data_IF_458737130080
#
_entry.id   IF_458737130080
#
_cell.length_a   1.000
_cell.length_b   1.000
_cell.length_c   1.000
_cell.angle_alpha   90.00
_cell.angle_beta   90.00
_cell.angle_gamma   90.00
#
_symmetry.space_group_name_H-M   'P 1'
#
loop_
_entity.id
_entity.type
_entity.pdbx_description
1 polymer ?
#
# COMPACT_ATOMS: atom_id res chain seq x y z
N UNK A 1 -46.49 17.32 -12.41
CA UNK A 1 -45.65 18.17 -11.96
C UNK A 1 -44.96 17.04 -10.63
N UNK A 2 -43.75 17.18 -10.04
CA UNK A 2 -42.94 18.09 -9.13
C UNK A 2 -44.53 17.38 -7.85
N UNK A 3 -43.30 17.16 -6.51
CA UNK A 3 -41.72 17.34 -6.41
C UNK A 3 -41.46 16.17 -5.18
N UNK A 4 -40.10 15.92 -5.17
CA UNK A 4 -38.98 15.21 -4.60
C UNK A 4 -38.79 16.01 -3.38
N UNK A 5 -38.72 15.16 -2.42
CA UNK A 5 -37.76 15.68 -0.89
C UNK A 5 -36.95 14.80 -0.55
N UNK A 6 -35.55 14.96 -0.51
CA UNK A 6 -34.54 14.25 -0.02
C UNK A 6 -34.22 14.48 1.53
N UNK A 7 -34.22 13.71 2.37
CA UNK A 7 -33.28 14.14 3.59
C UNK A 7 -31.70 13.01 3.63
N UNK A 8 -30.77 14.22 4.06
CA UNK A 8 -29.81 14.00 4.48
C UNK A 8 -29.13 13.50 5.52
N UNK A 9 -29.39 12.70 6.64
CA UNK A 9 -29.29 12.26 7.71
C UNK A 9 -27.51 12.67 8.09
N UNK A 10 -27.23 13.20 9.19
CA UNK A 10 -25.48 13.05 9.28
C UNK A 10 -25.80 11.70 10.35
N UNK A 11 -24.73 10.83 10.49
CA UNK A 11 -24.10 10.22 11.86
C UNK A 11 -23.36 10.79 12.62
N UNK A 12 -23.89 10.49 13.83
CA UNK A 12 -22.89 10.35 15.03
C UNK A 12 -23.06 9.17 15.76
N UNK A 13 -22.07 8.55 16.13
CA UNK A 13 -21.93 7.53 16.66
C UNK A 13 -21.60 7.75 17.91
N UNK A 14 -21.95 7.76 19.32
CA UNK A 14 -21.39 7.92 20.64
C UNK A 14 -21.47 6.23 21.13
N UNK A 15 -20.14 5.84 21.37
CA UNK A 15 -19.63 4.86 21.83
C UNK A 15 -19.53 5.12 23.82
N UNK A 16 -20.75 4.69 24.07
CA UNK A 16 -20.72 4.73 25.85
C UNK A 16 -20.46 3.07 26.14
N UNK A 17 -19.23 2.98 26.36
CA UNK A 17 -18.90 1.70 27.15
C UNK A 17 -19.01 1.38 28.62
N UNK A 18 -20.00 0.63 28.85
CA UNK A 18 -20.93 -0.08 30.20
C UNK A 18 -20.59 -1.65 29.99
N UNK A 19 -19.75 -1.91 31.42
CA UNK A 19 -19.91 -3.47 31.92
C UNK A 19 -19.08 -3.04 33.27
N UNK A 20 -20.04 -3.57 34.47
CA UNK A 20 -19.45 -3.29 35.69
C UNK A 20 -19.16 -4.26 36.29
N UNK A 21 -18.32 -4.46 37.33
CA UNK A 21 -18.72 -5.15 38.27
C UNK A 21 -17.94 -6.85 38.51
N UNK A 22 -16.63 -7.06 38.86
CA UNK A 22 -16.60 -7.90 40.01
C UNK A 22 -15.66 -7.61 41.34
N UNK A 23 -15.24 -7.61 42.39
CA UNK A 23 -15.16 -6.65 43.94
C UNK A 23 -14.39 -7.93 44.80
N UNK A 24 -13.61 -7.38 45.83
CA UNK A 24 -13.27 -8.50 46.62
C UNK A 24 -12.58 -7.55 47.36
N UNK A 25 -12.74 -7.68 48.96
CA UNK A 25 -11.80 -6.69 50.04
C UNK A 25 -10.92 -8.05 50.33
N UNK A 26 -9.84 -7.92 51.17
CA UNK A 26 -9.45 -6.70 52.40
C UNK A 26 -7.75 -6.39 52.42
N UNK A 27 -7.09 -5.80 53.38
CA UNK A 27 -7.58 -4.63 54.27
C UNK A 27 -6.92 -3.91 54.40
N UNK A 28 -7.29 -3.03 55.35
CA UNK A 28 -6.45 -1.95 56.59
C UNK A 28 -5.39 -1.57 56.58
N UNK A 29 -4.98 -0.07 57.03
CA UNK A 29 -3.83 0.65 57.68
C UNK A 29 -2.41 1.16 56.56
N UNK A 30 -2.35 2.23 56.40
CA UNK A 30 -2.98 3.60 57.37
C UNK A 30 -2.13 4.11 58.35
N UNK A 31 -1.28 5.61 57.63
CA UNK A 31 -1.03 6.17 58.61
C UNK A 31 -0.73 7.61 57.87
N UNK A 32 -1.43 8.36 58.39
CA UNK A 32 -1.34 10.39 57.86
C UNK A 32 -0.39 11.24 59.04
N UNK A 33 -0.01 12.01 57.63
CA UNK A 33 0.88 12.81 58.44
C UNK A 33 1.06 14.19 57.53
N UNK A 34 1.08 15.55 57.60
CA UNK A 34 1.18 16.57 56.73
C UNK A 34 2.64 17.58 56.10
N UNK A 35 2.24 17.27 54.99
CA UNK A 35 3.25 18.48 53.96
C UNK A 35 4.77 18.82 54.83
N UNK A 36 5.63 18.62 54.10
CA UNK A 36 6.70 19.75 53.32
C UNK A 36 7.79 19.00 52.34
N UNK A 37 7.62 19.95 51.47
CA UNK A 37 8.63 19.20 50.24
C UNK A 37 9.97 18.22 50.12
N UNK A 38 9.11 17.16 49.50
CA UNK A 38 10.02 16.17 49.03
C UNK A 38 10.18 16.38 47.26
N UNK A 39 11.21 17.02 47.21
CA UNK A 39 11.60 16.86 45.26
C UNK A 39 12.02 15.74 44.89
N UNK A 40 11.37 14.99 44.56
CA UNK A 40 11.77 13.61 44.13
C UNK A 40 12.69 13.61 43.51
N UNK A 41 13.91 12.90 43.57
CA UNK A 41 14.90 12.90 42.79
C UNK A 41 14.18 11.35 41.89
N UNK A 42 14.30 12.13 40.51
CA UNK A 42 14.21 10.55 39.02
C UNK A 42 15.73 9.49 39.34
N UNK A 43 15.53 8.52 40.12
CA UNK A 43 16.92 7.99 40.18
C UNK A 43 18.01 8.02 39.38
N UNK A 44 18.41 7.83 38.90
CA UNK A 44 19.46 8.08 37.89
C UNK A 44 19.56 6.77 37.58
N UNK A 45 19.64 5.50 38.01
CA UNK A 45 19.96 4.02 37.72
C UNK A 45 18.71 3.73 36.78
N UNK A 46 17.67 4.41 36.64
CA UNK A 46 16.17 3.84 35.87
C UNK A 46 16.72 4.51 34.81
N UNK A 47 17.31 5.94 34.26
CA UNK A 47 17.38 6.60 33.46
C UNK A 47 18.85 5.63 32.29
N UNK A 48 19.62 5.14 33.30
CA UNK A 48 20.80 4.34 32.78
C UNK A 48 20.52 3.19 32.47
N UNK A 49 18.95 2.66 32.80
CA UNK A 49 18.59 1.21 32.44
C UNK A 49 17.74 1.20 31.18
N UNK A 50 17.32 2.24 31.24
CA UNK A 50 16.45 2.99 29.70
C UNK A 50 17.23 2.72 28.98
N UNK A 51 18.43 3.81 29.24
CA UNK A 51 19.70 3.91 28.08
C UNK A 51 19.90 2.94 27.88
N UNK A 52 20.34 1.61 28.62
CA UNK A 52 20.97 -0.04 28.48
C UNK A 52 19.90 -0.64 27.53
N UNK A 53 18.40 -0.17 27.48
CA UNK A 53 17.31 -1.18 26.57
C UNK A 53 17.67 -0.55 25.53
N UNK A 54 17.41 0.53 25.16
CA UNK A 54 17.44 1.62 24.06
C UNK A 54 19.02 1.27 23.05
N UNK A 55 20.48 1.33 23.83
CA UNK A 55 21.25 0.74 22.82
C UNK A 55 21.17 -0.74 22.40
N UNK A 56 20.74 -1.77 23.18
CA UNK A 56 20.53 -2.89 23.05
C UNK A 56 19.86 -2.69 21.83
N UNK A 57 18.25 -2.12 21.89
CA UNK A 57 17.43 -2.14 20.77
C UNK A 57 18.04 -1.61 19.44
N UNK A 58 19.26 -0.80 19.84
CA UNK A 58 19.77 -0.49 18.52
C UNK A 58 21.18 -1.66 17.93
N UNK A 59 21.36 -1.87 19.21
CA UNK A 59 22.97 -3.45 18.96
C UNK A 59 21.96 -4.61 17.88
N UNK A 60 20.56 -4.95 18.48
CA UNK A 60 19.92 -5.58 17.75
C UNK A 60 19.35 -5.59 16.69
N UNK A 61 19.39 -4.16 15.65
CA UNK A 61 19.11 -4.20 14.65
C UNK A 61 20.69 -3.89 13.45
N UNK A 62 21.74 -4.23 14.33
CA UNK A 62 23.00 -3.98 13.30
C UNK A 62 23.40 -5.11 13.42
N UNK A 63 22.82 -6.81 14.03
CA UNK A 63 23.44 -8.22 14.09
C UNK A 63 22.75 -8.72 13.11
N UNK A 64 22.10 -8.34 11.79
CA UNK A 64 22.17 -9.50 10.70
C UNK A 64 22.21 -8.52 9.51
N UNK A 65 23.04 -8.33 8.68
CA UNK A 65 23.37 -8.00 7.17
C UNK A 65 21.56 -8.33 6.52
N UNK A 66 21.20 -7.77 6.36
CA UNK A 66 19.60 -7.92 5.16
C UNK A 66 20.58 -9.02 3.60
N UNK A 67 20.52 -9.81 3.51
CA UNK A 67 20.73 -9.90 1.94
C UNK A 67 20.32 -9.06 0.91
N UNK A 68 21.42 -8.07 0.49
CA UNK A 68 20.93 -6.85 -0.12
C UNK A 68 21.10 -7.51 -1.49
N UNK A 69 19.75 -8.27 -2.00
CA UNK A 69 20.29 -8.65 -2.95
C UNK A 69 20.06 -7.51 -4.63
N UNK A 70 20.82 -7.56 -5.55
CA UNK A 70 21.43 -6.47 -6.48
C UNK A 70 20.53 -6.94 -7.30
N UNK A 71 19.30 -6.25 -7.36
CA UNK A 71 18.66 -5.13 -8.77
C UNK A 71 17.78 -6.33 -9.51
N UNK A 72 16.89 -6.43 -10.37
CA UNK A 72 16.19 -7.04 -11.26
C UNK A 72 16.14 -8.09 -11.16
N UNK A 73 16.22 -9.20 -10.43
CA UNK A 73 16.37 -10.16 -9.77
C UNK A 73 15.16 -10.52 -8.82
N UNK A 74 13.79 -11.25 -9.41
CA UNK A 74 12.55 -11.73 -8.55
C UNK A 74 13.46 -12.42 -7.11
N UNK A 75 12.80 -12.08 -5.88
CA UNK A 75 12.81 -12.78 -4.89
C UNK A 75 12.97 -14.07 -4.75
N UNK A 76 13.68 -14.61 -4.60
CA UNK A 76 14.38 -16.84 -4.40
C UNK A 76 12.58 -16.99 -4.09
N UNK A 77 12.02 -17.59 -5.16
CA UNK A 77 10.33 -18.09 -5.28
C UNK A 77 9.42 -16.48 -5.25
N UNK A 78 9.98 -15.65 -5.78
CA UNK A 78 8.72 -14.24 -6.25
C UNK A 78 8.31 -13.48 -5.53
N UNK A 79 7.92 -12.78 -5.49
CA UNK A 79 7.28 -11.38 -4.92
C UNK A 79 5.76 -12.26 -4.62
N UNK A 80 5.24 -11.86 -2.86
CA UNK A 80 4.87 -11.99 -2.32
C UNK A 80 3.12 -10.92 -2.90
N UNK A 81 1.95 -11.78 -2.77
CA UNK A 81 0.58 -11.05 -3.35
C UNK A 81 0.44 -10.08 -2.44
N UNK A 82 1.14 -10.08 -0.75
CA UNK A 82 0.57 -9.38 0.16
C UNK A 82 1.87 -8.05 0.07
N UNK A 83 3.35 -8.49 -0.31
CA UNK A 83 3.87 -7.15 -0.10
C UNK A 83 3.42 -6.38 -1.33
N UNK A 84 3.34 -6.90 -2.54
CA UNK A 84 2.38 -6.40 -3.30
C UNK A 84 1.12 -5.66 -3.25
N UNK A 85 0.02 -5.74 -2.49
CA UNK A 85 -0.50 -5.35 -2.10
C UNK A 85 -0.59 -4.25 -0.85
N UNK A 86 0.59 -4.44 -0.38
CA UNK A 86 1.45 -3.15 0.75
C UNK A 86 1.92 -2.07 -0.38
N UNK A 87 2.30 -2.17 -1.15
CA UNK A 87 3.21 -1.58 -2.27
C UNK A 87 1.59 -0.52 -3.23
N UNK A 88 0.60 -1.49 -3.31
CA UNK A 88 -0.79 -0.97 -3.79
C UNK A 88 -1.06 0.61 -2.89
N UNK A 89 -1.31 -0.06 -1.67
CA UNK A 89 -1.54 1.27 -0.46
C UNK A 89 -0.93 1.99 -0.66
N UNK A 90 0.63 2.12 -0.77
CA UNK A 90 1.82 3.39 -0.72
C UNK A 90 1.55 3.88 -2.12
N UNK A 91 1.48 3.28 -2.92
CA UNK A 91 1.88 4.24 -4.56
C UNK A 91 0.26 4.66 -4.69
N UNK A 92 -0.95 4.43 -4.51
CA UNK A 92 -2.48 5.83 -4.07
C UNK A 92 -2.19 6.36 -3.50
N UNK A 93 -1.78 5.92 -2.10
CA UNK A 93 -1.37 7.52 -1.50
C UNK A 93 -0.40 8.65 -1.70
N UNK A 94 0.38 7.83 -1.84
CA UNK A 94 1.43 8.92 -3.21
C UNK A 94 0.94 9.79 -4.22
N UNK A 95 0.23 8.88 -5.02
CA UNK A 95 -0.39 9.66 -6.38
C UNK A 95 -1.66 10.76 -5.45
N UNK A 96 -2.23 10.32 -4.62
CA UNK A 96 -3.20 11.32 -4.15
C UNK A 96 -2.49 12.38 -3.28
N UNK A 97 -1.78 11.98 -2.57
CA UNK A 97 -0.78 13.43 -2.08
C UNK A 97 0.15 14.47 -3.31
N UNK A 98 1.12 14.02 -4.08
CA UNK A 98 1.82 13.82 -5.12
C UNK A 98 1.22 15.27 -6.35
N UNK A 99 -0.13 13.85 -6.45
CA UNK A 99 -0.88 14.47 -7.92
C UNK A 99 0.00 13.58 -9.12
N UNK A 100 0.88 12.93 -8.60
CA UNK A 100 2.17 12.73 -9.60
C UNK A 100 2.13 11.08 -9.25
N UNK A 101 2.25 10.16 -10.12
CA UNK A 101 2.83 8.69 -10.06
C UNK A 101 4.21 8.83 -9.27
N UNK A 102 4.88 7.71 -8.22
CA UNK A 102 6.21 7.82 -7.64
C UNK A 102 7.16 7.55 -8.75
N UNK A 103 8.06 7.51 -9.14
CA UNK A 103 9.01 6.72 -10.00
C UNK A 103 8.72 5.32 -9.92
N UNK A 104 9.21 5.21 -8.63
CA UNK A 104 9.14 3.11 -7.93
C UNK A 104 8.34 3.24 -6.76
N UNK A 105 8.61 2.48 -6.46
CA UNK A 105 8.03 2.07 -5.14
C UNK A 105 8.57 0.99 -4.14
N UNK A 106 9.51 0.71 -2.89
CA UNK A 106 10.10 -0.29 -2.69
C UNK A 106 9.30 -1.16 -1.94
N UNK A 107 9.14 -2.66 -2.46
CA UNK A 107 8.83 -3.74 -2.36
C UNK A 107 9.50 -3.92 -0.66
N UNK A 108 8.67 -4.68 0.51
CA UNK A 108 9.01 -5.08 1.53
C UNK A 108 8.10 -6.08 1.71
N UNK A 109 8.68 -7.52 1.96
CA UNK A 109 8.02 -8.51 3.08
C UNK A 109 8.77 -9.43 4.34
N UNK A 110 7.84 -9.38 5.38
CA UNK A 110 9.02 -10.04 6.49
C UNK A 110 7.93 -11.70 6.83
N UNK A 111 8.85 -12.48 6.61
CA UNK A 111 8.39 -13.86 6.97
C UNK A 111 9.35 -14.30 7.67
N UNK A 112 9.17 -15.15 9.17
CA UNK A 112 10.27 -16.41 9.70
C UNK A 112 11.91 -15.31 9.65
N UNK A 113 11.01 -14.36 10.64
CA UNK A 113 12.28 -13.09 10.90
C UNK A 113 12.80 -12.79 9.97
N UNK A 114 12.85 -13.15 8.28
CA UNK A 114 13.42 -12.64 7.29
C UNK A 114 12.82 -11.34 6.60
N UNK A 115 13.32 -10.42 6.51
CA UNK A 115 13.01 -9.42 5.72
C UNK A 115 13.56 -9.22 3.90
N UNK A 116 12.93 -9.54 3.27
CA UNK A 116 13.01 -9.45 1.54
C UNK A 116 12.52 -8.18 1.02
N UNK A 117 13.70 -7.10 0.53
CA UNK A 117 13.87 -6.29 0.12
C UNK A 117 13.89 -5.96 -1.54
N UNK A 118 12.85 -4.88 -1.98
CA UNK A 118 13.37 -4.68 -3.47
C UNK A 118 13.13 -3.18 -3.84
N UNK A 119 13.32 -2.66 -5.36
CA UNK A 119 12.96 -1.54 -5.36
C UNK A 119 12.13 -1.72 -6.79
N UNK A 120 10.69 -1.47 -6.60
CA UNK A 120 9.48 -1.69 -8.48
C UNK A 120 9.34 -0.79 -8.83
N UNK A 121 10.04 0.12 -9.92
CA UNK A 121 9.49 0.69 -11.10
C UNK A 121 8.29 0.94 -11.53
N UNK A 122 7.65 1.84 -12.16
CA UNK A 122 6.20 2.18 -12.29
C UNK A 122 5.65 0.75 -12.98
N UNK A 123 6.77 0.24 -14.27
CA UNK A 123 6.57 -0.48 -15.01
C UNK A 123 5.92 -1.91 -14.62
N UNK A 124 7.58 -2.18 -13.43
CA UNK A 124 7.16 -3.41 -13.28
C UNK A 124 6.25 -3.81 -11.79
N UNK A 125 5.93 -3.15 -11.20
CA UNK A 125 4.91 -2.44 -10.16
C UNK A 125 3.68 -2.73 -10.98
N UNK A 126 3.36 -2.30 -11.74
CA UNK A 126 1.90 -2.23 -12.90
C UNK A 126 2.13 -3.37 -13.54
N UNK A 127 2.92 -4.29 -13.91
CA UNK A 127 2.87 -5.97 -14.21
C UNK A 127 2.21 -6.96 -13.09
N UNK A 128 3.36 -6.59 -11.99
CA UNK A 128 3.22 -7.30 -10.88
C UNK A 128 1.87 -7.19 -9.95
N UNK A 129 1.24 -6.07 -9.46
CA UNK A 129 0.00 -5.99 -9.42
C UNK A 129 -1.20 -5.99 -10.56
N UNK A 130 -0.85 -6.36 -11.69
CA UNK A 130 -1.65 -6.62 -12.52
C UNK A 130 -1.99 -8.25 -12.81
N UNK A 131 -1.01 -8.94 -12.10
CA UNK A 131 -1.37 -10.46 -11.66
C UNK A 131 -1.25 -10.79 -10.63
N UNK A 132 -1.45 -9.80 -9.80
CA UNK A 132 -2.13 -10.00 -8.22
C UNK A 132 -3.29 -9.46 -8.20
N UNK A 133 -3.95 -8.77 -9.28
CA UNK A 133 -4.88 -8.93 -9.51
C UNK A 133 -5.82 -10.20 -10.14
N UNK A 134 -5.76 -10.66 -11.14
CA UNK A 134 -5.88 -12.04 -12.07
C UNK A 134 -5.62 -13.37 -10.85
N UNK A 135 -4.06 -12.93 -10.05
CA UNK A 135 -4.47 -14.22 -9.19
C UNK A 135 -5.84 -14.20 -8.02
N UNK A 136 -5.92 -13.03 -7.43
CA UNK A 136 -7.09 -12.89 -6.30
C UNK A 136 -8.38 -13.40 -6.88
N UNK A 137 -8.75 -12.83 -8.58
CA UNK A 137 -9.64 -13.15 -8.85
C UNK A 137 -9.90 -14.41 -8.86
N UNK A 138 -8.98 -15.58 -9.56
CA UNK A 138 -8.53 -16.68 -10.17
C UNK A 138 -8.27 -18.24 -8.35
N UNK A 139 -8.26 -17.00 -7.86
CA UNK A 139 -8.51 -17.89 -6.43
C UNK A 139 -7.05 -18.52 -6.01
N UNK A 140 -5.80 -17.43 -6.98
CA UNK A 140 -4.73 -18.57 -6.97
C UNK A 140 -3.74 -17.52 -5.79
N UNK A 141 -3.18 -17.77 -4.51
CA UNK A 141 -2.63 -17.83 -3.53
C UNK A 141 -0.74 -17.95 -4.00
N UNK A 142 -0.30 -18.49 -5.05
CA UNK A 142 0.92 -18.30 -5.56
C UNK A 142 1.30 -17.00 -5.32
N UNK A 143 3.36 -16.88 -5.25
CA UNK A 143 3.68 -15.97 -5.59
C UNK A 143 3.85 -15.52 -6.92
N UNK A 144 4.37 -13.67 -7.31
CA UNK A 144 4.21 -13.50 -8.52
C UNK A 144 5.76 -13.39 -9.22
N UNK A 145 6.24 -14.00 -9.99
CA UNK A 145 7.67 -13.81 -10.77
C UNK A 145 8.04 -12.56 -12.01
N UNK A 146 8.62 -11.43 -11.56
CA UNK A 146 8.78 -10.53 -12.57
C UNK A 146 9.10 -11.07 -13.73
N UNK A 147 8.13 -10.59 -15.06
CA UNK A 147 8.69 -10.60 -16.25
C UNK A 147 8.64 -9.39 -17.65
N UNK A 148 8.28 -8.38 -16.79
CA UNK A 148 8.97 -7.01 -17.09
C UNK A 148 10.15 -6.66 -17.38
N UNK A 149 10.38 -6.06 -18.65
CA UNK A 149 11.91 -5.42 -18.94
C UNK A 149 11.98 -4.00 -18.68
N UNK A 150 11.27 -3.68 -17.54
CA UNK A 150 11.45 -2.33 -16.68
C UNK A 150 11.46 -1.09 -17.91
N UNK A 151 10.69 -0.98 -19.16
CA UNK A 151 10.52 -0.07 -19.69
C UNK A 151 8.87 0.42 -19.74
N UNK A 152 9.30 1.75 -19.80
CA UNK A 152 8.03 2.86 -19.55
C UNK A 152 7.39 2.81 -20.96
N UNK A 153 6.15 3.17 -21.30
CA UNK A 153 5.62 3.61 -22.35
C UNK A 153 6.31 4.77 -22.93
N UNK A 154 6.50 4.70 -24.12
CA UNK A 154 7.03 5.78 -24.65
C UNK A 154 6.31 7.08 -25.35
N UNK A 155 4.85 6.67 -25.10
CA UNK A 155 3.97 8.06 -25.16
C UNK A 155 2.40 7.75 -24.85
N UNK A 156 2.83 7.09 -23.61
CA UNK A 156 1.13 8.14 -22.94
C UNK A 156 0.23 8.88 -23.44
N UNK A 157 -1.10 8.47 -23.87
CA UNK A 157 -2.05 9.13 -24.50
C UNK A 157 -3.66 8.17 -24.19
N UNK A 158 -4.67 8.99 -24.02
CA UNK A 158 -5.66 8.86 -23.42
C UNK A 158 -6.91 9.80 -23.27
N UNK A 159 -8.22 9.53 -23.17
CA UNK A 159 -8.94 10.41 -22.66
C UNK A 159 -9.08 10.37 -21.05
N UNK A 160 -10.20 11.45 -21.19
CA UNK A 160 -11.07 11.58 -19.28
C UNK A 160 -12.08 10.22 -19.12
N UNK A 161 -11.20 9.56 -18.22
CA UNK A 161 -12.09 8.71 -17.54
C UNK A 161 -13.01 9.07 -16.52
N UNK A 162 -14.33 8.63 -16.68
CA UNK A 162 -15.28 8.87 -15.48
C UNK A 162 -16.51 7.81 -15.66
N UNK A 163 -16.55 6.92 -14.31
CA UNK A 163 -17.58 5.96 -14.11
C UNK A 163 -16.98 4.79 -13.69
N UNK A 164 -18.36 3.75 -12.98
CA UNK A 164 -17.07 2.71 -12.06
C UNK A 164 -16.95 1.68 -13.27
N UNK A 165 -15.77 0.57 -12.75
CA UNK A 165 -15.30 -0.55 -13.48
C UNK A 165 -15.64 -1.32 -12.38
N UNK A 166 -16.43 -2.80 -13.45
CA UNK A 166 -16.78 -3.84 -12.37
C UNK A 166 -15.56 -4.64 -12.40
N UNK A 167 -15.68 -5.91 -11.12
CA UNK A 167 -14.79 -6.62 -10.86
C UNK A 167 -14.51 -7.64 -12.00
N UNK A 168 -15.49 -8.03 -12.96
CA UNK A 168 -15.44 -8.74 -14.24
C UNK A 168 -14.58 -7.90 -15.07
N UNK A 169 -14.66 -6.20 -15.33
CA UNK A 169 -13.66 -5.28 -15.86
C UNK A 169 -12.92 -5.29 -15.51
N UNK A 170 -12.60 -5.07 -14.42
CA UNK A 170 -10.75 -4.53 -14.37
C UNK A 170 -10.13 -5.91 -14.19
N UNK A 171 -10.61 -7.32 -13.81
CA UNK A 171 -9.84 -8.62 -14.18
C UNK A 171 -9.17 -9.00 -15.44
N UNK A 172 -10.58 -8.81 -16.06
CA UNK A 172 -10.32 -8.33 -17.68
C UNK A 172 -8.86 -7.62 -18.15
N UNK A 173 -9.05 -6.54 -17.71
CA UNK A 173 -7.93 -5.32 -17.77
C UNK A 173 -6.89 -5.77 -16.94
N UNK A 174 -6.84 -6.27 -16.10
CA UNK A 174 -5.75 -6.77 -15.17
C UNK A 174 -4.61 -7.89 -16.34
N UNK A 175 -5.30 -8.66 -16.70
CA UNK A 175 -4.90 -9.98 -17.76
C UNK A 175 -4.48 -9.03 -18.94
N UNK A 176 -5.24 -8.10 -19.49
CA UNK A 176 -5.13 -6.78 -20.81
C UNK A 176 -3.55 -6.62 -20.37
N UNK A 177 -3.06 -6.27 -19.28
CA UNK A 177 -1.87 -5.10 -19.02
C UNK A 177 -0.98 -6.19 -19.07
N UNK A 178 -0.97 -7.36 -18.17
CA UNK A 178 -0.49 -8.48 -17.81
C UNK A 178 0.17 -9.05 -19.15
N UNK A 179 -0.67 -9.16 -19.77
CA UNK A 179 -0.09 -9.99 -21.12
C UNK A 179 0.11 -9.10 -21.97
N UNK A 180 -0.08 -8.14 -22.23
CA UNK A 180 0.68 -6.87 -23.10
C UNK A 180 2.46 -6.75 -22.83
N UNK A 181 2.39 -6.50 -21.71
CA UNK A 181 3.56 -6.41 -21.01
C UNK A 181 4.64 -7.72 -21.06
N UNK A 182 4.18 -8.88 -20.79
CA UNK A 182 4.68 -10.35 -21.16
C UNK A 182 5.32 -10.57 -22.89
N UNK A 183 4.25 -10.14 -23.65
CA UNK A 183 4.22 -10.15 -25.55
C UNK A 183 5.35 -8.93 -25.60
N UNK A 184 5.47 -8.04 -25.14
CA UNK A 184 6.22 -7.19 -25.61
C UNK A 184 6.84 -6.28 -24.79
N UNK A 185 7.35 -6.55 -23.89
CA UNK A 185 8.74 -5.95 -23.11
C UNK A 185 8.14 -4.63 -22.23
N UNK A 186 7.81 -3.38 -22.74
CA UNK A 186 7.34 -2.05 -21.99
C UNK A 186 6.32 -2.53 -21.50
N UNK A 187 5.58 -1.30 -21.13
CA UNK A 187 4.30 -1.07 -20.26
C UNK A 187 3.57 -0.24 -21.43
N UNK A 188 2.01 -0.64 -21.05
CA UNK A 188 1.43 0.47 -22.42
C UNK A 188 1.22 1.27 -22.03
N UNK A 189 1.06 2.23 -23.47
CA UNK A 189 0.67 3.56 -23.38
C UNK A 189 -0.41 3.49 -23.04
N UNK A 190 -1.46 3.05 -22.72
CA UNK A 190 -2.79 2.80 -22.23
C UNK A 190 -3.46 1.57 -22.27
N UNK A 191 -4.49 1.93 -21.77
CA UNK A 191 -5.48 0.28 -21.27
C UNK A 191 -7.09 1.02 -22.00
N UNK A 192 -7.34 0.00 -23.11
CA UNK A 192 -8.74 0.23 -24.11
C UNK A 192 -9.69 -0.62 -22.68
N UNK A 193 -10.77 0.51 -22.17
CA UNK A 193 -11.83 0.08 -21.66
C UNK A 193 -13.09 0.39 -22.27
N UNK A 194 -14.19 0.19 -21.36
CA UNK A 194 -15.67 0.57 -21.52
C UNK A 194 -16.04 1.98 -21.42
N UNK A 195 -14.72 2.24 -21.19
CA UNK A 195 -14.75 3.95 -20.36
C UNK A 195 -13.72 5.00 -21.51
N UNK A 196 -13.33 4.03 -22.48
CA UNK A 196 -12.19 4.66 -23.66
C UNK A 196 -10.96 4.44 -22.95
N UNK A 197 -9.97 5.04 -23.83
CA UNK A 197 -8.40 4.52 -23.89
C UNK A 197 -8.54 5.10 -22.32
N UNK A 198 -7.81 4.60 -21.28
CA UNK A 198 -7.19 4.77 -19.96
C UNK A 198 -5.64 4.62 -20.00
N UNK A 199 -5.24 6.02 -20.08
CA UNK A 199 -4.17 6.50 -20.27
C UNK A 199 -2.71 5.67 -18.86
N UNK A 200 -1.58 4.90 -19.28
CA UNK A 200 -1.02 4.33 -18.33
C UNK A 200 -0.83 4.91 -17.12
N UNK A 201 -0.52 5.86 -16.61
CA UNK A 201 -0.71 6.51 -15.30
C UNK A 201 -1.90 6.61 -14.33
N UNK A 202 -3.46 6.59 -15.12
CA UNK A 202 -4.44 6.17 -14.58
C UNK A 202 -4.51 4.68 -14.83
N UNK A 203 -3.71 4.05 -15.02
CA UNK A 203 -4.30 2.63 -14.72
C UNK A 203 -3.52 2.12 -13.73
N UNK A 204 -2.09 2.42 -13.40
CA UNK A 204 -1.52 2.43 -12.30
C UNK A 204 -2.45 2.87 -11.59
N UNK A 205 -3.00 3.98 -11.18
CA UNK A 205 -3.88 4.50 -9.88
C UNK A 205 -5.09 3.34 -9.65
N UNK A 206 -5.95 3.61 -11.20
CA UNK A 206 -6.74 2.12 -10.48
C UNK A 206 -6.51 1.11 -10.09
N UNK A 207 -5.30 0.17 -10.52
CA UNK A 207 -5.07 -0.78 -9.85
C UNK A 207 -4.75 -0.94 -8.51
N UNK A 208 -3.97 0.00 -8.28
CA UNK A 208 -3.14 0.77 -6.90
C UNK A 208 -4.51 0.91 -5.49
N UNK A 209 -5.96 1.24 -6.38
CA UNK A 209 -6.85 1.73 -5.81
C UNK A 209 -7.40 -0.02 -5.49
N UNK A 210 -7.83 -0.78 -6.32
CA UNK A 210 -8.04 -2.29 -6.51
C UNK A 210 -6.88 -2.91 -5.32
N UNK A 211 -5.71 -2.92 -5.64
CA UNK A 211 -4.76 -3.05 -4.42
C UNK A 211 -5.00 -3.25 -3.17
N UNK A 212 -5.45 -1.63 -2.62
CA UNK A 212 -5.61 -1.18 -1.13
C UNK A 212 -6.35 -1.86 -0.84
N UNK A 213 -7.83 -1.74 -1.57
CA UNK A 213 -8.94 -1.98 -1.29
C UNK A 213 -8.66 -3.76 -0.73
N UNK A 214 -8.10 -4.37 -1.29
CA UNK A 214 -7.96 -5.90 -0.99
C UNK A 214 -6.56 -5.54 0.23
N UNK A 215 -5.67 -4.79 -0.08
CA UNK A 215 -4.97 -5.27 1.23
C UNK A 215 -5.86 -4.77 2.80
N UNK A 216 -6.79 -3.83 2.90
CA UNK A 216 -7.28 -3.06 3.96
C UNK A 216 -8.72 -4.15 4.43
N UNK A 217 -9.57 -4.78 3.03
CA UNK A 217 -10.41 -4.99 3.55
C UNK A 217 -10.25 -7.38 3.11
N UNK A 218 -9.31 -7.68 2.99
CA UNK A 218 -8.88 -8.78 2.40
C UNK A 218 -9.65 -9.61 1.52
N UNK A 219 -10.73 -8.74 0.72
CA UNK A 219 -11.26 -9.07 -0.34
C UNK A 219 -11.70 -8.22 -1.87
N UNK A 220 -12.33 -8.80 -2.71
CA UNK A 220 -12.06 -8.03 -4.13
C UNK A 220 -12.92 -6.96 -4.22
N UNK A 221 -13.03 -5.75 -4.32
CA UNK A 221 -13.92 -5.05 -4.04
C UNK A 221 -15.26 -5.44 -5.67
N UNK A 222 -16.19 -5.17 -5.35
CA UNK A 222 -17.32 -5.67 -6.52
C UNK A 222 -17.22 -4.44 -7.72
N UNK A 223 -16.45 -2.78 -7.63
CA UNK A 223 -16.10 -1.95 -9.03
C UNK A 223 -14.95 -0.81 -8.04
N UNK A 224 -14.21 -0.61 -8.82
CA UNK A 224 -13.59 0.36 -8.81
C UNK A 224 -14.59 1.73 -9.35
N UNK A 225 -14.88 2.68 -8.58
CA UNK A 225 -15.08 4.13 -9.26
C UNK A 225 -13.81 4.80 -10.11
N UNK A 226 -13.45 5.53 -11.08
CA UNK A 226 -12.54 6.37 -11.76
C UNK A 226 -13.33 7.11 -12.04
N UNK A 227 -12.28 8.54 -11.49
CA UNK A 227 -12.94 10.12 -12.30
C UNK A 227 -11.67 10.56 -12.30
N UNK A 228 -10.99 10.84 -13.45
CA UNK A 228 -9.23 11.55 -13.57
C UNK A 228 -9.30 11.95 -14.93
N UNK A 229 -9.65 13.45 -15.03
CA UNK A 229 -10.06 13.70 -16.33
C UNK A 229 -8.15 14.12 -17.10
N UNK A 230 -8.17 13.70 -18.60
CA UNK A 230 -7.32 13.83 -19.47
C UNK A 230 -5.81 14.92 -18.53
N UNK A 231 -6.45 16.73 -18.24
CA UNK A 231 -5.56 17.41 -17.80
C UNK A 231 -5.10 17.42 -16.49
N UNK A 232 -5.62 16.18 -15.78
CA UNK A 232 -5.18 15.56 -14.28
C UNK A 232 -3.31 15.60 -14.53
N UNK A 233 -2.73 16.25 -13.29
CA UNK A 233 -1.29 16.40 -13.09
C UNK A 233 -0.53 15.29 -13.57
N UNK A 234 -0.86 13.90 -12.67
CA UNK A 234 -0.29 12.40 -13.15
C UNK A 234 -0.39 11.95 -14.43
N UNK A 235 -1.04 12.65 -15.01
CA UNK A 235 -1.30 12.27 -16.96
C UNK A 235 -0.05 12.87 -17.38
N UNK A 236 0.52 14.10 -16.93
CA UNK A 236 1.77 14.80 -17.32
C UNK A 236 2.85 14.59 -17.21
N UNK A 237 2.92 13.62 -15.99
CA UNK A 237 4.19 13.16 -15.48
C UNK A 237 4.65 11.52 -15.55
N UNK A 238 5.24 10.97 -16.71
CA UNK A 238 5.90 9.90 -17.22
C UNK A 238 6.56 9.35 -15.57
N UNK A 239 6.36 8.59 -14.76
CA UNK A 239 7.35 7.81 -14.01
C UNK A 239 9.05 7.62 -14.62
N UNK A 240 9.97 8.41 -14.46
CA UNK A 240 11.34 8.45 -14.60
C UNK A 240 12.20 7.88 -13.72
N UNK A 241 13.07 6.57 -14.47
CA UNK A 241 13.55 5.67 -13.14
C UNK A 241 14.57 5.00 -13.69
N UNK A 242 16.17 5.72 -13.82
CA UNK A 242 17.53 5.18 -14.04
C UNK A 242 17.51 3.86 -13.20
N UNK A 243 18.18 3.05 -13.89
CA UNK A 243 18.94 1.92 -13.32
C UNK A 243 20.34 2.34 -12.61
N UNK A 244 20.99 3.61 -12.49
CA UNK A 244 21.90 4.34 -11.73
C UNK A 244 21.40 4.40 -9.94
N UNK A 245 19.99 4.61 -9.81
CA UNK A 245 19.10 4.66 -8.54
C UNK A 245 19.52 3.20 -7.86
N UNK A 246 20.37 2.17 -7.82
CA UNK A 246 20.30 0.96 -7.21
C UNK A 246 21.37 0.91 -6.93
N UNK A 247 22.52 1.59 -6.69
CA UNK A 247 23.87 1.34 -6.76
C UNK A 247 24.06 1.52 -5.13
#
# INVERSE_FOLDING_TARGET
MKMKIVFLAFAILLFVSISPLSASDESVNGYALIDKNVSMSVDSDIKSQELALIKKAEIIKEERDPIMISQGVSPVGGFTQAGLLNCSNRVRNWIETNGKCPNYVDYYYTSGGQTVTARLPMPDYLYLISKVIEYKYDGKTSNVAIKSSNVNPTSPSGVSINGQITKANFYIYAKNVAKFIEDNGPAPNYLTTNLGKMQYQTVIYMFSRIGQYIYLNNAMPSYVTVSVPISHSMNKYLPDYHPSELI
#
